data_IF_272306263876
#
_entry.id   IF_272306263876
#
_cell.length_a   1.000
_cell.length_b   1.000
_cell.length_c   1.000
_cell.angle_alpha   90.00
_cell.angle_beta   90.00
_cell.angle_gamma   90.00
#
_symmetry.space_group_name_H-M   'P 1'
#
loop_
_entity.id
_entity.type
_entity.pdbx_description
1 polymer ?
#
# COMPACT_ATOMS: atom_id res chain seq x y z
N UNK A 1 -9.69 -20.07 49.43
CA UNK A 1 -9.90 -18.64 48.68
C UNK A 1 -9.23 -17.69 47.65
N UNK A 2 -8.74 -17.30 46.99
CA UNK A 2 -8.09 -16.64 46.30
C UNK A 2 -8.92 -15.36 47.19
N UNK A 3 -7.99 -14.67 47.69
CA UNK A 3 -9.11 -12.80 47.89
C UNK A 3 -9.18 -12.36 46.40
N UNK A 4 -10.36 -11.92 46.95
CA UNK A 4 -11.15 -11.32 45.56
C UNK A 4 -10.25 -9.96 45.18
N UNK A 5 -9.66 -8.98 45.92
CA UNK A 5 -8.60 -8.28 45.56
C UNK A 5 -7.22 -8.81 44.90
N UNK A 6 -6.76 -9.98 44.98
CA UNK A 6 -5.26 -10.56 44.46
C UNK A 6 -5.92 -10.87 42.86
N UNK A 7 -7.14 -11.53 43.08
CA UNK A 7 -7.69 -11.94 41.19
C UNK A 7 -7.81 -10.66 40.58
N UNK A 8 -8.58 -9.88 40.90
CA UNK A 8 -8.98 -8.21 40.42
C UNK A 8 -7.56 -7.85 39.78
N UNK A 9 -6.41 -7.50 40.86
CA UNK A 9 -5.03 -7.21 40.44
C UNK A 9 -4.05 -8.48 39.42
N UNK A 10 -4.58 -9.34 39.23
CA UNK A 10 -4.10 -10.45 38.02
C UNK A 10 -4.61 -10.08 37.18
N UNK A 11 -6.28 -9.86 36.87
CA UNK A 11 -6.74 -9.99 35.48
C UNK A 11 -6.17 -8.52 35.12
N UNK A 12 -5.64 -7.04 35.93
CA UNK A 12 -5.73 -5.97 35.26
C UNK A 12 -4.33 -5.68 34.74
N UNK A 13 -3.95 -6.54 35.01
CA UNK A 13 -2.10 -6.42 35.18
C UNK A 13 -1.98 -7.51 33.38
N UNK A 14 -2.88 -8.16 33.14
CA UNK A 14 -3.07 -9.48 31.83
C UNK A 14 -3.92 -8.17 30.97
N UNK A 15 -4.95 -8.08 31.20
CA UNK A 15 -5.41 -6.76 30.52
C UNK A 15 -4.40 -5.95 30.31
N UNK A 16 -3.69 -4.86 30.64
CA UNK A 16 -3.01 -3.78 30.45
C UNK A 16 -1.62 -4.39 29.72
N UNK A 17 -0.98 -5.72 29.64
CA UNK A 17 0.30 -6.00 28.94
C UNK A 17 -0.59 -6.99 27.64
N UNK A 18 -1.68 -7.21 27.78
CA UNK A 18 -2.52 -7.22 26.56
C UNK A 18 -2.75 -5.99 25.71
N UNK A 19 -3.22 -5.02 26.39
CA UNK A 19 -3.13 -3.71 25.45
C UNK A 19 -1.83 -2.77 25.20
N UNK A 20 -1.31 -2.93 26.09
CA UNK A 20 0.33 -2.77 25.30
C UNK A 20 0.79 -3.45 24.29
N UNK A 21 0.51 -4.77 24.35
CA UNK A 21 0.87 -5.50 23.29
C UNK A 21 0.11 -5.35 21.98
N UNK A 22 -1.22 -5.19 22.14
CA UNK A 22 -1.63 -4.81 21.14
C UNK A 22 -1.44 -3.16 20.44
N UNK A 23 -1.18 -2.11 21.29
CA UNK A 23 -0.68 -0.96 20.95
C UNK A 23 0.47 -1.26 19.87
N UNK A 24 1.73 -1.92 20.59
CA UNK A 24 2.98 -2.17 20.33
C UNK A 24 2.37 -2.77 18.45
N UNK A 25 1.73 -3.81 18.42
CA UNK A 25 1.34 -5.16 16.92
C UNK A 25 0.89 -3.49 15.99
N UNK A 26 -0.02 -2.90 16.58
CA UNK A 26 -0.56 -1.77 15.66
C UNK A 26 0.63 -0.20 15.24
N UNK A 27 1.10 -0.04 16.38
CA UNK A 27 2.53 0.97 15.72
C UNK A 27 3.22 -0.39 14.45
N UNK A 28 3.73 -0.86 14.70
CA UNK A 28 4.30 -2.08 13.67
C UNK A 28 3.18 -2.39 12.38
N UNK A 29 2.26 -2.70 12.44
CA UNK A 29 1.56 -2.22 11.56
C UNK A 29 1.52 -0.97 10.71
N UNK A 30 1.07 -0.05 11.49
CA UNK A 30 1.60 1.13 10.93
C UNK A 30 2.60 2.22 10.02
N UNK A 31 3.89 1.54 10.86
CA UNK A 31 5.37 1.51 10.25
C UNK A 31 5.37 0.97 9.07
N UNK A 32 5.24 -0.78 9.41
CA UNK A 32 5.40 -1.25 8.12
C UNK A 32 4.18 -1.14 6.81
N UNK A 33 3.07 -0.41 6.84
CA UNK A 33 2.47 -0.24 5.97
C UNK A 33 3.04 1.40 5.40
N UNK A 34 3.34 2.39 6.41
CA UNK A 34 3.99 3.26 6.26
C UNK A 34 5.41 3.37 5.24
N UNK A 35 6.16 2.11 5.69
CA UNK A 35 7.36 2.00 4.67
C UNK A 35 7.06 1.27 3.80
N UNK A 36 5.75 0.60 3.18
CA UNK A 36 5.33 0.30 1.98
C UNK A 36 4.68 0.87 1.31
N UNK A 37 4.01 2.47 1.94
CA UNK A 37 3.65 3.14 0.87
C UNK A 37 4.56 3.85 0.58
N UNK A 38 5.36 4.67 2.08
CA UNK A 38 6.74 4.98 1.48
C UNK A 38 7.31 4.29 0.23
N UNK A 39 7.90 3.11 0.02
CA UNK A 39 8.69 2.49 -0.86
C UNK A 39 7.74 2.72 -2.29
N UNK A 40 6.53 2.87 -2.54
CA UNK A 40 5.68 2.87 -3.55
C UNK A 40 5.68 4.49 -3.80
N UNK A 41 5.86 5.24 -2.82
CA UNK A 41 5.60 7.27 -3.19
C UNK A 41 7.28 8.07 -2.99
N UNK A 42 8.16 7.13 -2.80
CA UNK A 42 9.48 7.32 -2.61
C UNK A 42 10.32 7.66 -3.91
N UNK A 43 9.67 6.35 -4.96
CA UNK A 43 10.06 6.36 -6.43
C UNK A 43 9.97 7.43 -7.15
N UNK A 44 8.52 8.09 -6.84
CA UNK A 44 8.08 9.44 -7.59
C UNK A 44 8.86 10.62 -7.12
N UNK A 45 8.95 10.89 -5.66
CA UNK A 45 9.59 12.08 -4.86
C UNK A 45 11.08 12.01 -5.14
N UNK A 46 11.91 11.11 -5.19
CA UNK A 46 13.23 11.14 -6.08
C UNK A 46 13.21 11.89 -7.89
N UNK A 47 12.30 11.78 -8.34
CA UNK A 47 11.70 12.18 -9.35
C UNK A 47 12.29 10.61 -9.92
N UNK A 48 10.85 10.73 -10.83
CA UNK A 48 11.10 9.26 -12.08
C UNK A 48 11.97 9.35 -12.81
N UNK A 49 13.01 8.51 -12.81
CA UNK A 49 14.28 8.36 -13.48
C UNK A 49 14.54 8.45 -14.93
N UNK A 50 14.86 9.31 -16.08
CA UNK A 50 14.68 9.17 -17.20
C UNK A 50 15.47 7.83 -17.28
N UNK A 51 14.41 7.19 -18.48
CA UNK A 51 15.05 5.64 -18.96
C UNK A 51 16.14 5.79 -20.09
N UNK A 52 16.82 4.55 -19.69
CA UNK A 52 18.08 4.88 -20.19
C UNK A 52 17.83 2.95 -20.94
N UNK A 53 18.70 2.93 -22.04
CA UNK A 53 19.30 1.48 -22.45
C UNK A 53 19.45 0.85 -21.07
N UNK A 54 20.54 1.20 -20.43
CA UNK A 54 21.21 0.72 -19.36
C UNK A 54 19.98 -0.36 -18.27
N UNK A 55 18.59 0.63 -18.18
CA UNK A 55 17.82 0.37 -17.17
C UNK A 55 17.30 -1.15 -17.73
N UNK A 56 17.82 -1.67 -18.94
CA UNK A 56 16.80 -2.75 -19.12
C UNK A 56 18.03 -3.85 -19.22
N UNK A 57 19.58 -3.35 -18.69
CA UNK A 57 20.65 -4.45 -18.67
C UNK A 57 20.52 -4.92 -17.01
N UNK A 58 19.70 -4.62 -16.40
CA UNK A 58 19.67 -4.79 -15.11
C UNK A 58 19.34 -6.30 -15.04
N UNK A 59 19.22 -7.38 -13.72
CA UNK A 59 18.69 -8.34 -13.49
C UNK A 59 17.20 -8.34 -13.11
N UNK A 60 16.08 -8.41 -14.12
CA UNK A 60 14.84 -8.01 -14.16
C UNK A 60 13.99 -9.01 -13.51
N UNK A 61 13.74 -8.34 -12.41
CA UNK A 61 13.15 -8.98 -10.61
C UNK A 61 11.38 -9.54 -11.82
N UNK A 62 11.17 -11.49 -11.36
CA UNK A 62 11.11 -12.35 -12.15
C UNK A 62 9.21 -12.25 -11.50
N UNK A 63 8.99 -10.82 -11.04
CA UNK A 63 7.33 -11.16 -10.47
C UNK A 63 7.52 -9.16 -10.44
N UNK A 64 6.10 -9.16 -10.64
CA UNK A 64 5.14 -7.49 -10.14
C UNK A 64 5.75 -6.98 -8.74
N UNK A 65 7.14 -6.92 -9.30
CA UNK A 65 8.01 -6.23 -7.42
C UNK A 65 8.01 -4.77 -7.84
N UNK A 66 7.96 -4.15 -6.65
CA UNK A 66 8.18 -2.44 -6.94
C UNK A 66 9.54 -2.15 -7.87
N UNK A 67 9.60 -2.15 -9.07
CA UNK A 67 10.45 -1.47 -9.40
C UNK A 67 10.85 0.02 -9.30
N UNK A 68 12.07 0.39 -9.88
CA UNK A 68 12.18 2.36 -9.87
C UNK A 68 10.92 2.47 -11.13
N UNK A 69 10.20 3.89 -10.98
CA UNK A 69 9.73 4.52 -11.47
C UNK A 69 10.54 5.61 -12.26
N UNK A 70 10.41 4.95 -13.83
CA UNK A 70 11.19 5.65 -15.15
C UNK A 70 9.78 6.63 -15.56
N UNK A 71 10.49 7.70 -16.59
CA UNK A 71 10.03 8.59 -17.22
C UNK A 71 10.86 8.57 -18.64
N UNK A 72 9.75 7.86 -19.58
CA UNK A 72 10.13 7.94 -21.08
C UNK A 72 9.26 8.63 -21.70
N UNK A 73 10.01 9.61 -23.24
CA UNK A 73 9.68 11.12 -23.75
C UNK A 73 8.95 10.26 -24.52
N UNK A 74 7.42 10.74 -24.94
CA UNK A 74 6.55 9.98 -25.96
C UNK A 74 7.28 10.79 -27.73
N UNK A 75 8.73 11.02 -27.84
CA UNK A 75 8.86 12.14 -28.52
C UNK A 75 9.44 10.72 -30.36
N UNK A 76 8.13 10.66 -30.79
CA UNK A 76 8.21 9.50 -32.03
C UNK A 76 7.54 8.11 -32.02
N UNK A 77 6.89 8.44 -30.40
CA UNK A 77 6.13 7.14 -30.61
C UNK A 77 4.70 6.55 -31.59
N UNK A 78 5.02 5.53 -31.83
CA UNK A 78 4.07 4.84 -32.86
C UNK A 78 2.99 4.10 -32.01
N UNK A 79 1.58 4.52 -32.01
CA UNK A 79 0.65 3.16 -31.84
C UNK A 79 0.21 1.97 -32.46
N UNK A 80 0.07 1.29 -31.30
CA UNK A 80 -0.25 -0.48 -31.95
C UNK A 80 -0.68 -0.84 -31.11
N UNK A 81 -1.97 -0.83 -31.48
CA UNK A 81 -3.02 -1.91 -31.02
C UNK A 81 -2.64 -3.18 -30.92
N UNK A 82 -2.48 -4.47 -29.82
CA UNK A 82 -2.77 -5.56 -29.97
C UNK A 82 -3.71 -5.93 -28.75
N UNK A 83 -4.39 -6.98 -29.42
CA UNK A 83 -5.72 -7.84 -28.26
C UNK A 83 -5.00 -8.52 -27.21
N UNK A 84 -4.90 -8.32 -25.82
CA UNK A 84 -4.34 -8.65 -25.18
C UNK A 84 -6.07 -9.89 -24.60
N UNK A 85 -5.18 -10.71 -24.02
CA UNK A 85 -6.05 -12.00 -23.66
C UNK A 85 -5.80 -12.01 -21.98
N UNK A 86 -6.93 -11.53 -21.70
CA UNK A 86 -6.68 -11.25 -20.03
C UNK A 86 -7.58 -12.51 -19.55
N UNK A 87 -7.31 -13.49 -18.40
CA UNK A 87 -8.07 -14.50 -17.67
C UNK A 87 -8.38 -13.18 -16.14
N UNK A 88 -9.66 -12.93 -16.71
CA UNK A 88 -10.61 -11.97 -15.60
C UNK A 88 -11.01 -13.34 -14.27
N UNK A 89 -10.76 -13.10 -13.32
CA UNK A 89 -11.10 -13.67 -11.79
C UNK A 89 -12.20 -14.91 -11.40
N UNK A 90 -12.29 -15.33 -13.02
CA UNK A 90 -13.58 -16.43 -13.10
C UNK A 90 -13.00 -17.66 -13.46
N UNK A 91 -13.74 -19.09 -12.94
CA UNK A 91 -12.96 -20.25 -13.22
C UNK A 91 -12.59 -20.83 -14.68
N UNK A 92 -13.24 -19.65 -15.94
CA UNK A 92 -13.07 -20.11 -16.62
C UNK A 92 -13.21 -18.68 -17.75
N UNK A 93 -13.35 -17.56 -17.25
CA UNK A 93 -13.70 -16.30 -17.96
C UNK A 93 -12.30 -15.23 -18.52
N UNK A 94 -12.39 -15.96 -20.57
CA UNK A 94 -11.01 -15.18 -21.04
C UNK A 94 -12.02 -13.67 -21.36
N UNK A 95 -11.48 -12.82 -20.75
CA UNK A 95 -12.59 -11.57 -21.57
C UNK A 95 -10.89 -10.81 -22.90
N UNK A 96 -11.50 -10.84 -23.53
CA UNK A 96 -10.41 -10.08 -24.66
C UNK A 96 -10.75 -8.35 -24.53
N UNK A 97 -9.28 -8.14 -23.82
CA UNK A 97 -8.88 -6.88 -23.80
C UNK A 97 -8.20 -6.02 -25.04
N UNK A 98 -8.99 -5.02 -25.62
CA UNK A 98 -7.76 -4.53 -26.51
C UNK A 98 -7.05 -3.50 -25.48
N UNK A 99 -5.41 -4.24 -25.48
CA UNK A 99 -4.41 -3.51 -24.66
C UNK A 99 -3.73 -2.21 -26.12
N UNK A 100 -3.89 -1.13 -25.40
CA UNK A 100 -3.05 0.15 -26.13
C UNK A 100 -2.04 -0.04 -26.22
N UNK A 101 -0.51 -0.50 -27.24
CA UNK A 101 0.58 -0.41 -26.98
C UNK A 101 1.55 0.93 -28.06
N UNK A 102 2.26 1.85 -27.21
CA UNK A 102 3.28 2.39 -28.28
C UNK A 102 4.20 2.18 -28.28
N UNK A 103 5.32 1.75 -29.48
CA UNK A 103 6.49 1.69 -29.71
C UNK A 103 7.35 3.30 -29.71
N UNK A 104 8.03 3.55 -28.37
CA UNK A 104 9.17 4.33 -28.35
C UNK A 104 10.49 4.15 -29.13
N UNK A 105 10.69 4.44 -30.17
CA UNK A 105 12.18 4.13 -30.28
C UNK A 105 13.32 4.73 -29.40
N UNK A 106 14.38 4.20 -29.17
CA UNK A 106 15.35 4.86 -27.98
C UNK A 106 16.52 4.39 -28.12
N UNK A 107 17.43 5.23 -28.80
CA UNK A 107 18.92 4.81 -28.89
C UNK A 107 19.30 3.95 -29.54
N UNK A 108 18.25 3.25 -30.97
CA UNK A 108 18.58 1.94 -32.01
C UNK A 108 17.95 1.07 -31.44
N UNK A 109 17.40 0.52 -30.43
CA UNK A 109 16.32 0.14 -29.91
C UNK A 109 14.63 0.62 -29.88
N UNK A 110 13.35 -0.50 -29.50
CA UNK A 110 12.11 0.00 -29.60
C UNK A 110 11.95 -0.96 -28.20
N UNK A 111 10.63 0.15 -27.61
CA UNK A 111 10.51 0.00 -26.15
C UNK A 111 9.31 -0.25 -26.31
N UNK A 112 7.95 -1.37 -26.00
CA UNK A 112 6.81 -1.39 -26.09
C UNK A 112 6.29 -0.93 -24.84
N UNK A 113 5.27 0.36 -24.75
CA UNK A 113 4.83 0.89 -23.60
C UNK A 113 3.22 0.72 -23.25
N UNK A 114 2.99 0.03 -22.39
CA UNK A 114 1.34 -0.10 -22.19
C UNK A 114 0.91 1.01 -21.37
N UNK A 115 -0.51 1.62 -21.95
CA UNK A 115 -1.19 2.75 -21.76
C UNK A 115 -2.41 2.25 -21.58
N UNK A 116 -3.28 3.17 -20.52
CA UNK A 116 -4.20 2.86 -20.99
C UNK A 116 -4.89 3.51 -21.85
N UNK A 117 -6.14 3.24 -22.26
CA UNK A 117 -6.71 3.69 -23.64
C UNK A 117 -7.20 5.04 -24.02
N UNK A 118 -7.25 6.08 -22.52
CA UNK A 118 -7.34 7.49 -22.64
C UNK A 118 -6.25 8.22 -22.28
N UNK A 119 -4.89 7.63 -22.47
CA UNK A 119 -3.76 8.83 -21.87
C UNK A 119 -2.98 8.99 -23.09
N UNK A 120 -3.70 10.28 -23.34
CA UNK A 120 -2.62 11.26 -24.29
C UNK A 120 -1.27 11.56 -23.16
N UNK A 121 -0.10 11.98 -23.43
CA UNK A 121 0.89 12.14 -22.31
C UNK A 121 2.04 12.73 -23.45
N UNK A 122 2.92 13.93 -23.23
CA UNK A 122 4.08 13.84 -24.07
C UNK A 122 5.29 13.12 -23.13
N UNK A 123 4.92 12.23 -22.06
CA UNK A 123 5.83 11.53 -21.58
C UNK A 123 5.63 10.31 -20.71
N UNK A 124 5.68 9.58 -20.82
CA UNK A 124 5.14 8.13 -20.07
C UNK A 124 5.95 7.83 -18.75
N UNK A 125 5.01 7.88 -17.88
CA UNK A 125 5.59 7.53 -16.03
C UNK A 125 5.15 6.19 -16.57
N UNK A 126 6.15 5.47 -15.96
CA UNK A 126 6.14 3.48 -15.67
C UNK A 126 7.08 2.86 -14.70
N UNK A 127 6.70 1.74 -15.03
CA UNK A 127 7.63 0.94 -14.62
C UNK A 127 8.37 -0.20 -15.60
N UNK A 128 9.08 -0.84 -15.55
CA UNK A 128 9.50 -2.05 -16.42
C UNK A 128 9.40 -3.18 -15.63
N UNK A 129 8.45 -3.83 -16.29
CA UNK A 129 8.08 -5.70 -15.96
C UNK A 129 7.96 -6.14 -17.54
N UNK A 130 8.55 -7.50 -17.11
CA UNK A 130 8.38 -8.59 -18.23
C UNK A 130 7.51 -8.52 -19.03
N UNK A 131 7.57 -8.72 -20.53
CA UNK A 131 6.44 -9.05 -21.03
C UNK A 131 6.19 -10.47 -20.84
N UNK A 132 5.46 -11.06 -21.00
CA UNK A 132 5.28 -12.43 -21.37
C UNK A 132 5.35 -13.21 -22.48
N UNK A 133 5.82 -14.21 -22.31
CA UNK A 133 6.45 -14.85 -23.42
C UNK A 133 5.56 -15.09 -24.83
N UNK A 134 4.43 -15.21 -25.00
CA UNK A 134 3.26 -14.82 -26.13
C UNK A 134 3.12 -13.17 -26.06
N UNK A 135 3.17 -12.60 -25.35
CA UNK A 135 2.89 -11.03 -25.61
C UNK A 135 4.18 -10.54 -26.29
N UNK A 136 5.43 -10.85 -26.20
CA UNK A 136 6.74 -10.39 -26.27
C UNK A 136 7.15 -10.57 -28.12
N UNK A 137 6.55 -12.03 -28.43
CA UNK A 137 6.58 -12.65 -29.53
C UNK A 137 6.10 -11.71 -30.63
N UNK A 138 4.59 -11.52 -30.19
CA UNK A 138 3.25 -10.48 -30.99
C UNK A 138 3.89 -9.06 -31.21
N UNK A 139 4.64 -8.61 -29.97
CA UNK A 139 5.23 -6.81 -30.29
C UNK A 139 6.06 -7.08 -31.11
N UNK A 140 6.95 -7.94 -31.36
CA UNK A 140 7.97 -8.31 -31.91
C UNK A 140 7.74 -8.27 -33.27
N UNK A 141 6.93 -9.27 -33.43
CA UNK A 141 6.28 -9.13 -34.74
C UNK A 141 5.65 -7.98 -35.58
N UNK A 142 4.80 -7.28 -34.67
CA UNK A 142 4.31 -5.92 -35.07
C UNK A 142 5.13 -4.62 -35.21
N UNK A 143 6.38 -4.74 -34.37
CA UNK A 143 7.48 -3.89 -34.32
C UNK A 143 8.28 -4.22 -35.86
N UNK A 144 8.64 -5.16 -36.43
CA UNK A 144 8.98 -5.35 -37.31
C UNK A 144 8.38 -5.23 -38.60
N UNK A 145 6.79 -5.62 -38.64
CA UNK A 145 5.78 -4.83 -39.57
C UNK A 145 6.03 -3.34 -40.21
N UNK A 146 6.45 -2.58 -38.74
CA UNK A 146 6.18 -1.53 -38.72
C UNK A 146 7.65 -0.46 -39.32
N UNK A 147 9.12 -1.28 -39.68
CA UNK A 147 9.92 -1.33 -39.99
C UNK A 147 11.04 -0.90 -39.18
N UNK A 148 10.47 -0.91 -37.94
CA UNK A 148 11.27 -0.54 -36.19
C UNK A 148 12.51 -0.95 -35.88
N UNK A 149 13.58 -0.47 -35.54
CA UNK A 149 14.77 -1.44 -34.46
C UNK A 149 14.38 -2.37 -33.34
N UNK A 150 14.95 -3.43 -33.34
CA UNK A 150 15.03 -4.30 -32.68
C UNK A 150 13.89 -4.04 -31.11
N UNK A 151 12.91 -4.88 -30.89
CA UNK A 151 12.25 -4.50 -29.55
C UNK A 151 12.85 -5.33 -28.35
N UNK A 152 13.09 -4.59 -27.45
CA UNK A 152 13.69 -5.30 -26.08
C UNK A 152 12.27 -5.80 -25.40
N UNK A 153 12.82 -7.29 -24.94
CA UNK A 153 12.25 -7.93 -24.45
C UNK A 153 11.67 -7.77 -22.98
N UNK A 154 10.99 -6.27 -22.95
CA UNK A 154 10.81 -6.00 -21.86
C UNK A 154 9.52 -4.90 -22.11
N UNK A 155 8.05 -4.38 -21.39
CA UNK A 155 7.45 -3.52 -21.17
C UNK A 155 7.16 -2.71 -20.35
N UNK A 156 7.57 -1.26 -20.95
CA UNK A 156 7.02 -0.26 -19.85
C UNK A 156 5.77 0.12 -19.56
N UNK A 157 5.43 -0.48 -18.74
CA UNK A 157 4.03 -0.35 -18.23
C UNK A 157 3.68 1.35 -17.37
N UNK A 158 2.72 1.67 -17.98
CA UNK A 158 2.22 3.36 -17.79
C UNK A 158 0.87 3.60 -17.53
N UNK A 159 0.13 2.08 -17.12
CA UNK A 159 -1.18 2.56 -17.03
C UNK A 159 -1.42 2.94 -15.71
N UNK A 160 -0.27 3.09 -14.34
CA UNK A 160 -0.97 3.58 -13.62
C UNK A 160 -0.50 5.34 -13.71
N UNK A 161 -0.14 6.17 -14.70
CA UNK A 161 0.08 7.63 -14.75
C UNK A 161 -0.11 8.15 -13.61
N UNK A 162 -1.60 7.64 -13.37
CA UNK A 162 -2.51 8.65 -12.00
C UNK A 162 -2.08 8.58 -11.04
N UNK A 163 -1.35 9.42 -10.27
CA UNK A 163 -1.38 10.15 -9.24
C UNK A 163 -0.65 9.21 -7.47
N UNK A 164 0.34 9.40 -7.27
CA UNK A 164 -0.04 9.29 -5.65
C UNK A 164 -0.81 9.89 -5.07
N UNK A 165 -1.60 10.22 -4.80
CA UNK A 165 -2.86 10.31 -4.03
C UNK A 165 -2.50 10.56 -2.28
N UNK A 166 -2.33 11.66 -1.83
CA UNK A 166 -1.92 12.05 -0.26
C UNK A 166 -2.75 11.10 0.25
N UNK A 167 -4.15 10.95 0.35
CA UNK A 167 -4.72 10.02 1.02
C UNK A 167 -4.35 8.78 1.21
N UNK A 168 -3.72 7.89 0.72
CA UNK A 168 -3.29 6.92 0.42
C UNK A 168 -1.78 6.66 1.86
N UNK A 169 -1.99 7.58 2.42
CA UNK A 169 -0.19 7.80 3.65
C UNK A 169 -0.94 7.84 4.62
N UNK A 170 -2.92 8.40 4.85
CA UNK A 170 -3.35 8.59 6.16
C UNK A 170 -3.70 7.39 6.28
N UNK A 171 -4.05 5.84 6.40
CA UNK A 171 -4.13 4.71 6.65
C UNK A 171 -2.91 4.23 7.63
N UNK A 172 -1.59 4.66 7.05
CA UNK A 172 -0.50 3.89 7.76
C UNK A 172 -0.59 5.64 9.04
N UNK A 173 -0.62 6.77 9.03
CA UNK A 173 -0.43 7.93 10.12
C UNK A 173 -1.39 7.89 10.85
N UNK A 174 -2.52 7.33 10.75
CA UNK A 174 -3.67 6.35 11.86
C UNK A 174 -3.47 5.43 12.59
N UNK A 175 -2.85 4.15 12.30
CA UNK A 175 -2.89 3.39 12.52
C UNK A 175 -1.57 3.70 13.65
N UNK A 176 -0.53 4.61 13.60
CA UNK A 176 0.75 5.01 14.13
C UNK A 176 -0.30 5.71 15.18
N UNK A 177 -1.51 6.68 15.14
CA UNK A 177 -2.01 7.00 16.17
C UNK A 177 -2.35 6.70 16.73
N UNK A 178 -3.59 5.89 16.57
CA UNK A 178 -4.11 4.84 17.54
C UNK A 178 -3.03 3.79 18.18
N UNK A 179 -1.67 3.74 17.55
CA UNK A 179 -1.31 2.54 18.08
C UNK A 179 -0.19 3.72 19.60
N UNK A 180 0.00 4.65 19.22
CA UNK A 180 0.67 5.47 20.22
C UNK A 180 -0.76 5.81 21.24
N UNK A 181 -1.75 6.20 21.28
CA UNK A 181 -2.88 6.29 21.94
C UNK A 181 -2.78 4.85 22.80
N UNK A 182 -3.10 3.95 22.53
CA UNK A 182 -3.17 2.41 23.17
C UNK A 182 -1.87 2.06 23.68
N UNK A 183 -0.83 2.67 23.72
CA UNK A 183 0.62 2.38 24.51
C UNK A 183 0.79 2.95 25.58
N UNK A 184 0.28 4.33 24.83
CA UNK A 184 0.18 5.79 26.20
C UNK A 184 -0.55 5.07 27.28
N UNK A 185 -2.06 4.66 26.97
CA UNK A 185 -3.33 4.68 27.84
C UNK A 185 -2.84 3.19 28.39
N UNK A 186 -1.89 2.21 27.86
CA UNK A 186 -1.20 1.21 28.96
C UNK A 186 -0.51 1.76 30.21
N UNK A 187 0.19 2.39 29.57
CA UNK A 187 1.48 3.26 30.21
C UNK A 187 1.29 3.56 31.35
N UNK A 188 0.03 4.83 30.95
CA UNK A 188 -0.67 5.56 32.01
C UNK A 188 -0.99 5.13 33.15
N UNK A 189 -1.76 3.19 32.48
CA UNK A 189 -2.24 2.35 33.46
C UNK A 189 -1.78 1.49 34.74
N UNK A 190 -0.35 1.24 33.83
CA UNK A 190 0.55 0.30 34.90
C UNK A 190 1.47 1.34 35.71
N UNK A 191 1.36 3.01 35.33
CA UNK A 191 2.18 3.85 36.67
C UNK A 191 1.61 4.06 37.64
N UNK A 192 -0.19 4.43 37.11
CA UNK A 192 -1.48 4.54 38.15
C UNK A 192 -2.10 3.67 38.01
N UNK A 193 -2.64 1.98 38.73
CA UNK A 193 -3.32 1.42 38.81
C UNK A 193 -4.42 1.82 39.55
N UNK A 194 -4.78 2.75 40.24
CA UNK A 194 -5.66 3.34 40.63
C UNK A 194 -7.05 3.96 39.93
N UNK A 195 -6.42 4.41 38.52
CA UNK A 195 -7.63 5.17 37.39
C UNK A 195 -7.77 4.25 36.53
N UNK A 196 -7.58 2.33 36.85
CA UNK A 196 -7.93 1.40 36.09
C UNK A 196 -9.33 1.62 36.12
N UNK A 197 -10.11 1.72 35.11
CA UNK A 197 -11.74 2.06 35.13
C UNK A 197 -12.76 0.95 35.65
N UNK A 198 -12.06 -0.25 35.89
CA UNK A 198 -12.43 -1.33 36.66
C UNK A 198 -12.19 -1.64 38.24
N UNK A 199 -11.51 -0.43 38.75
CA UNK A 199 -11.46 -0.35 40.12
C UNK A 199 -12.07 1.24 40.41
N UNK A 200 -12.81 1.72 39.15
CA UNK A 200 -13.45 3.22 39.61
C UNK A 200 -14.64 2.70 40.24
N UNK A 201 -15.61 2.02 39.97
CA UNK A 201 -16.42 1.42 40.66
C UNK A 201 -16.40 1.14 42.48
N UNK A 202 -15.18 0.18 42.92
CA UNK A 202 -14.58 0.19 44.21
C UNK A 202 -14.53 1.15 45.17
N UNK A 203 -14.10 2.47 44.25
CA UNK A 203 -13.12 3.50 45.08
C UNK A 203 -14.12 4.67 44.58
N UNK A 204 -15.70 5.03 44.32
CA UNK A 204 -16.74 5.52 44.14
C UNK A 204 -17.53 5.31 45.36
N UNK A 205 -17.60 6.00 46.22
CA UNK A 205 -18.52 5.52 47.52
C UNK A 205 -19.87 5.26 46.57
N UNK A 206 -20.45 4.18 46.82
CA UNK A 206 -21.86 4.09 46.38
C UNK A 206 -23.24 5.15 47.15
N UNK A 207 -23.26 6.24 46.84
CA UNK A 207 -24.07 7.03 46.82
C UNK A 207 -25.46 6.38 46.48
N UNK A 208 -25.81 5.46 47.38
CA UNK A 208 -26.97 4.95 47.54
C UNK A 208 -27.90 6.18 47.63
N UNK A 209 -29.31 5.81 47.19
CA UNK A 209 -30.25 6.96 46.92
C UNK A 209 -31.45 6.88 48.04
N UNK A 210 -30.95 5.80 48.94
CA UNK A 210 -31.74 5.82 50.14
C UNK A 210 -32.33 6.39 51.46
N UNK A 211 -30.54 7.20 51.52
CA UNK A 211 -30.30 7.97 52.94
C UNK A 211 -31.14 9.42 53.31
N UNK A 212 -32.07 10.10 51.99
CA UNK A 212 -32.51 11.51 52.09
C UNK A 212 -34.14 11.77 52.44
N UNK A 213 -34.28 10.17 52.78
CA UNK A 213 -35.80 10.19 53.30
C UNK A 213 -36.57 10.19 54.41
N UNK A 214 -34.91 10.05 55.51
CA UNK A 214 -35.41 10.17 56.93
C UNK A 214 -34.90 11.41 57.71
N UNK A 215 -34.70 12.54 57.33
CA UNK A 215 -34.20 13.90 57.39
C UNK A 215 -35.30 15.01 57.71
N UNK A 216 -36.70 14.21 57.42
CA UNK A 216 -37.71 15.46 56.80
C UNK A 216 -39.30 14.34 58.13
N UNK A 217 -39.05 14.62 59.41
CA UNK A 217 -39.81 14.26 60.09
C UNK A 217 -39.07 14.41 62.03
N UNK A 218 -38.75 15.00 62.16
CA UNK A 218 -38.20 15.59 63.72
C UNK A 218 -38.79 16.94 63.75
#
# INVERSE_FOLDING_TARGET
>A
MLDTNTFLLAEIRRLNRNLLGLGLAVLAAGFLCGAYFQHEWLGPIQGPRPLTIEAFAGPVPRAVQAGPWFRLESAGAIPCELEEWSRSSGRNAQEQLVAVFHFVPMAGKTVAVRLDPNTESDAYLGRIVPASSGLADRLSASAQKAGLPELEPFLFDATSEAQPHPLFALPGAILVAIGFWLSARAFRRHLCPVTHPLLRPLLEPSTSPNDDWQAVSA
#
